data_IF_721220181942
#
_entry.id   IF_721220181942
#
_cell.length_a   1.000
_cell.length_b   1.000
_cell.length_c   1.000
_cell.angle_alpha   90.00
_cell.angle_beta   90.00
_cell.angle_gamma   90.00
#
_symmetry.space_group_name_H-M   'P 1'
#
loop_
_entity.id
_entity.type
_entity.pdbx_description
1 polymer ?
#
# COMPACT_ATOMS: atom_id res chain seq x y z
N UNK A 1 4.27 31.25 29.84
CA UNK A 1 4.34 30.99 28.18
C UNK A 1 5.00 31.44 27.18
N UNK A 2 5.85 31.68 26.55
CA UNK A 2 6.19 32.66 24.87
C UNK A 2 5.60 31.76 24.23
N UNK A 3 4.35 32.09 23.38
CA UNK A 3 3.56 31.56 22.48
C UNK A 3 4.48 31.73 21.21
N UNK A 4 5.83 31.15 20.99
CA UNK A 4 6.32 31.08 19.49
C UNK A 4 5.25 31.23 18.52
N UNK A 5 5.50 31.97 17.51
CA UNK A 5 4.94 32.04 16.78
C UNK A 5 4.86 30.94 15.11
N UNK A 6 3.80 30.42 15.45
CA UNK A 6 3.57 28.68 14.55
C UNK A 6 4.33 29.36 13.03
N UNK A 7 4.65 29.99 12.54
CA UNK A 7 5.46 30.10 11.49
C UNK A 7 6.90 29.98 11.34
N UNK A 8 7.37 30.52 12.43
CA UNK A 8 8.58 30.90 13.12
C UNK A 8 8.94 29.05 13.50
N UNK A 9 8.12 28.79 13.99
CA UNK A 9 7.83 26.54 14.37
C UNK A 9 8.39 26.12 13.68
N UNK A 10 7.39 26.27 12.03
CA UNK A 10 7.35 25.31 10.55
C UNK A 10 8.48 25.43 10.49
N UNK A 11 9.01 27.16 9.97
CA UNK A 11 10.03 27.22 9.11
C UNK A 11 11.16 26.39 9.63
N UNK A 12 11.67 26.75 10.68
CA UNK A 12 12.89 25.60 11.79
C UNK A 12 12.17 24.60 11.83
N UNK A 13 11.42 23.51 12.08
CA UNK A 13 10.75 22.21 11.35
C UNK A 13 11.81 21.97 10.90
N UNK A 14 11.21 22.56 9.32
CA UNK A 14 11.23 22.21 7.88
C UNK A 14 12.61 22.22 7.38
N UNK A 15 13.70 23.25 8.19
CA UNK A 15 14.96 23.66 7.76
C UNK A 15 15.52 22.17 8.31
N UNK A 16 15.19 22.11 9.83
CA UNK A 16 16.28 21.13 10.28
C UNK A 16 15.56 19.80 9.98
N UNK A 17 14.73 19.85 9.69
CA UNK A 17 14.37 18.00 8.91
C UNK A 17 15.01 17.75 7.51
N UNK A 18 14.73 18.81 7.00
CA UNK A 18 15.57 18.54 5.28
C UNK A 18 16.68 18.43 5.32
N UNK A 19 17.41 19.33 6.70
CA UNK A 19 19.09 18.84 6.49
C UNK A 19 19.79 17.94 7.66
N UNK A 20 18.27 16.23 8.09
CA UNK A 20 19.08 15.58 8.61
C UNK A 20 18.65 14.36 8.27
N UNK A 21 18.92 14.63 6.59
CA UNK A 21 18.68 13.11 5.71
C UNK A 21 19.93 12.26 6.10
N UNK A 22 21.35 12.63 5.95
CA UNK A 22 22.33 11.80 6.53
C UNK A 22 22.38 11.09 7.60
N UNK A 23 21.62 11.54 9.04
CA UNK A 23 21.80 11.38 10.53
C UNK A 23 20.06 10.52 10.10
N UNK A 24 19.05 10.72 9.53
CA UNK A 24 18.29 9.26 9.37
C UNK A 24 18.66 8.03 8.42
N UNK A 25 19.63 8.37 7.41
CA UNK A 25 20.30 7.28 6.61
C UNK A 25 20.80 6.01 8.10
N UNK A 26 21.79 7.14 8.89
CA UNK A 26 22.53 6.17 9.94
C UNK A 26 21.98 5.57 10.46
N UNK A 27 20.38 6.03 11.36
CA UNK A 27 20.15 5.60 12.01
C UNK A 27 19.08 4.39 11.66
N UNK A 28 18.87 4.36 10.51
CA UNK A 28 17.81 3.17 9.62
C UNK A 28 19.24 2.07 9.92
N UNK A 29 20.80 2.36 9.03
CA UNK A 29 21.81 1.13 9.14
C UNK A 29 22.01 1.04 10.49
N UNK A 30 21.99 1.73 11.68
CA UNK A 30 21.93 1.13 12.59
C UNK A 30 20.55 -0.09 13.60
N UNK A 31 19.40 0.35 12.78
CA UNK A 31 18.41 -1.22 13.21
C UNK A 31 18.95 -2.76 12.85
N UNK A 32 19.09 -2.87 13.84
CA UNK A 32 19.29 -4.88 13.74
C UNK A 32 18.31 -5.56 13.76
N UNK A 33 17.59 -5.14 13.79
CA UNK A 33 16.33 -6.66 14.16
C UNK A 33 15.06 -5.31 12.87
N UNK A 34 14.29 -6.12 11.79
CA UNK A 34 13.38 -5.80 11.24
C UNK A 34 12.22 -5.34 12.10
N UNK A 35 12.09 -3.89 11.73
CA UNK A 35 10.56 -3.63 12.40
C UNK A 35 9.69 -3.97 11.46
N UNK A 36 9.23 -4.64 10.46
CA UNK A 36 8.30 -5.63 9.74
C UNK A 36 7.98 -6.81 10.57
N UNK A 37 8.91 -7.83 11.12
CA UNK A 37 8.87 -8.68 11.96
C UNK A 37 7.94 -8.23 13.16
N UNK A 38 8.80 -7.37 14.14
CA UNK A 38 8.33 -6.81 15.45
C UNK A 38 6.26 -6.91 14.90
N UNK A 39 6.08 -5.86 13.74
CA UNK A 39 5.02 -5.25 13.36
C UNK A 39 3.99 -6.84 13.07
N UNK A 40 4.40 -7.63 12.54
CA UNK A 40 3.84 -8.68 12.11
C UNK A 40 3.16 -9.80 13.29
N UNK A 41 4.33 -9.49 15.03
CA UNK A 41 3.79 -10.30 16.17
C UNK A 41 2.99 -9.59 16.80
N UNK A 42 2.40 -8.07 16.15
CA UNK A 42 1.18 -7.06 16.66
C UNK A 42 0.28 -7.28 16.21
N UNK A 43 0.21 -8.40 15.27
CA UNK A 43 -1.71 -8.42 14.16
C UNK A 43 -2.92 -8.51 15.44
N UNK A 44 -2.49 -9.30 16.46
CA UNK A 44 -3.76 -9.04 17.21
C UNK A 44 -3.69 -7.71 18.01
N UNK A 45 -3.12 -6.63 18.08
CA UNK A 45 -3.45 -5.83 19.01
C UNK A 45 -4.04 -4.79 18.02
N UNK A 46 -3.42 -4.79 16.39
CA UNK A 46 -3.30 -4.12 15.15
C UNK A 46 -5.32 -4.52 14.85
N UNK A 47 -5.81 -5.47 14.89
CA UNK A 47 -7.12 -5.86 15.09
C UNK A 47 -7.77 -5.24 15.56
N UNK A 48 -7.84 -5.66 16.66
CA UNK A 48 -8.23 -4.92 17.98
C UNK A 48 -8.63 -3.82 18.43
N UNK A 49 -7.42 -3.29 17.46
CA UNK A 49 -7.44 -1.78 17.83
C UNK A 49 -8.29 -0.68 16.19
N UNK A 50 -7.92 -1.40 15.06
CA UNK A 50 -9.33 -1.01 14.44
C UNK A 50 -10.53 -1.27 14.52
N UNK A 51 -10.59 -2.28 14.40
CA UNK A 51 -12.29 -2.77 15.12
C UNK A 51 -12.76 -1.36 16.26
N UNK A 52 -11.94 -1.53 17.26
CA UNK A 52 -12.76 -0.09 18.32
C UNK A 52 -12.43 1.40 17.26
N UNK A 53 -11.46 1.50 17.05
CA UNK A 53 -11.71 2.87 15.92
C UNK A 53 -13.30 2.68 14.25
N UNK A 54 -13.32 1.75 14.25
CA UNK A 54 -14.58 1.78 13.77
C UNK A 54 -16.14 1.73 14.55
N UNK A 55 -16.02 1.27 15.30
CA UNK A 55 -16.76 1.02 16.35
C UNK A 55 -17.06 2.31 17.08
N UNK A 56 -16.46 3.06 17.55
CA UNK A 56 -16.33 4.09 18.27
C UNK A 56 -16.33 5.39 17.00
N UNK A 57 -16.47 5.38 15.72
CA UNK A 57 -16.66 5.55 14.61
C UNK A 57 -15.38 6.75 14.84
N UNK A 58 -14.27 6.73 15.20
CA UNK A 58 -12.98 7.40 14.97
C UNK A 58 -12.55 7.49 13.58
N UNK A 59 -12.92 5.99 13.05
CA UNK A 59 -12.30 5.94 11.43
C UNK A 59 -13.09 6.64 10.48
N UNK A 60 -14.71 7.00 10.98
CA UNK A 60 -15.47 7.18 9.80
C UNK A 60 -15.50 8.92 9.58
N UNK A 61 -15.16 9.27 11.23
CA UNK A 61 -15.16 11.10 11.33
C UNK A 61 -13.55 11.45 10.53
N UNK A 62 -12.62 10.69 10.88
CA UNK A 62 -11.04 10.93 10.15
C UNK A 62 -11.24 10.79 8.74
N UNK A 63 -12.26 10.02 7.96
CA UNK A 63 -12.63 10.14 6.55
C UNK A 63 -13.35 11.29 6.42
N UNK A 64 -14.56 11.36 6.75
CA UNK A 64 -15.45 12.95 6.76
C UNK A 64 -14.54 14.12 7.10
N UNK A 65 -13.27 14.35 7.42
CA UNK A 65 -12.74 15.21 7.63
C UNK A 65 -12.03 16.21 6.55
N UNK A 66 -11.57 15.13 5.12
CA UNK A 66 -11.19 15.54 4.45
C UNK A 66 -11.67 15.70 3.29
N UNK A 67 -12.13 17.21 2.74
CA UNK A 67 -13.19 17.39 1.58
C UNK A 67 -12.34 17.03 0.35
N UNK A 68 -13.20 16.74 -0.82
CA UNK A 68 -12.78 16.20 -2.29
C UNK A 68 -11.73 17.33 -2.92
N UNK A 69 -11.96 19.07 -2.68
CA UNK A 69 -10.58 19.91 -3.20
C UNK A 69 -9.65 19.92 -2.51
N UNK A 70 -9.36 19.60 -0.97
CA UNK A 70 -8.19 19.38 0.06
C UNK A 70 -7.42 17.84 -0.65
N UNK A 71 -8.30 16.81 -1.02
CA UNK A 71 -7.85 15.66 -1.26
C UNK A 71 -7.15 15.86 -2.56
N UNK A 72 -7.95 16.69 -3.82
CA UNK A 72 -7.25 16.91 -5.17
C UNK A 72 -5.88 17.27 -5.25
N UNK A 73 -5.65 18.37 -3.88
CA UNK A 73 -4.78 19.80 -3.65
C UNK A 73 -3.34 18.38 -3.56
N UNK A 74 -3.99 17.67 -2.62
CA UNK A 74 -2.62 16.77 -1.79
C UNK A 74 -2.66 15.58 -2.80
N UNK A 75 -2.90 15.38 -4.10
CA UNK A 75 -3.40 14.24 -4.54
C UNK A 75 -1.97 15.07 -6.22
N UNK A 76 -2.25 16.32 -6.25
CA UNK A 76 -1.24 16.82 -7.35
C UNK A 76 0.05 17.48 -7.27
N UNK A 77 0.02 17.35 -5.01
CA UNK A 77 1.43 17.29 -5.10
C UNK A 77 2.29 16.06 -5.30
N UNK A 78 1.02 14.84 -5.48
CA UNK A 78 2.17 13.33 -5.29
C UNK A 78 1.81 12.88 -6.48
N UNK A 79 1.22 13.41 -8.02
CA UNK A 79 1.24 12.70 -8.97
C UNK A 79 2.38 12.77 -9.86
N UNK A 80 3.44 14.00 -9.70
CA UNK A 80 4.77 14.19 -10.40
C UNK A 80 5.67 12.69 -10.01
N UNK A 81 5.76 12.46 -8.64
CA UNK A 81 6.44 11.62 -7.99
C UNK A 81 6.14 9.74 -8.32
N UNK A 82 5.00 9.69 -8.89
CA UNK A 82 4.16 8.30 -9.61
C UNK A 82 5.63 8.09 -10.68
N UNK A 83 5.83 8.55 -11.61
CA UNK A 83 6.72 7.93 -12.75
C UNK A 83 7.61 7.32 -12.18
N UNK A 84 8.45 8.49 -11.40
CA UNK A 84 9.69 7.67 -10.67
C UNK A 84 9.95 6.61 -9.46
N UNK A 85 8.59 6.34 -8.84
CA UNK A 85 8.40 5.48 -7.79
C UNK A 85 8.14 4.16 -9.18
N UNK A 86 7.95 4.39 -9.64
CA UNK A 86 7.02 3.35 -10.94
C UNK A 86 8.52 2.84 -11.87
N UNK A 87 9.75 3.73 -12.11
CA UNK A 87 10.29 2.94 -12.93
C UNK A 87 11.26 2.19 -11.79
N UNK A 88 11.39 2.81 -10.88
CA UNK A 88 12.38 2.36 -9.45
C UNK A 88 11.60 1.03 -9.03
N UNK A 89 10.29 0.74 -9.20
CA UNK A 89 9.99 -0.39 -9.07
C UNK A 89 9.31 -1.27 -9.68
N UNK A 90 10.12 -0.88 -11.32
CA UNK A 90 9.63 -1.83 -12.04
C UNK A 90 9.98 -3.56 -11.82
N UNK A 91 11.35 -3.97 -11.21
CA UNK A 91 11.39 -5.10 -11.01
C UNK A 91 10.23 -5.97 -10.12
N UNK A 92 9.91 -4.98 -9.08
CA UNK A 92 9.02 -5.88 -8.36
C UNK A 92 7.91 -6.21 -8.49
N UNK A 93 7.31 -5.72 -9.81
CA UNK A 93 6.18 -6.06 -10.64
C UNK A 93 6.75 -7.05 -11.94
N UNK A 94 7.63 -6.81 -12.40
CA UNK A 94 8.06 -8.13 -13.17
C UNK A 94 8.29 -9.04 -12.52
N UNK A 95 8.82 -9.36 -11.08
CA UNK A 95 8.88 -10.61 -10.31
C UNK A 95 7.60 -10.90 -10.06
N UNK A 96 6.76 -10.21 -9.46
CA UNK A 96 4.61 -10.70 -9.67
C UNK A 96 4.58 -11.22 -10.85
N UNK A 97 4.62 -10.80 -12.08
CA UNK A 97 4.06 -11.36 -13.60
C UNK A 97 4.54 -12.67 -13.17
N UNK A 98 6.30 -12.81 -13.23
CA UNK A 98 6.61 -14.07 -13.52
C UNK A 98 6.10 -15.34 -12.62
N UNK A 99 5.42 -14.89 -11.60
CA UNK A 99 4.57 -15.87 -10.71
C UNK A 99 3.46 -16.06 -11.01
N UNK A 100 2.44 -14.56 -11.55
CA UNK A 100 1.38 -14.41 -11.88
C UNK A 100 1.23 -15.39 -13.46
N UNK A 101 1.49 -15.04 -14.55
CA UNK A 101 1.47 -15.36 -15.84
C UNK A 101 1.60 -17.09 -15.86
N UNK A 102 2.11 -17.96 -15.43
CA UNK A 102 2.23 -19.17 -15.33
C UNK A 102 0.71 -19.37 -14.50
N UNK A 103 0.21 -19.10 -13.82
CA UNK A 103 -0.71 -19.59 -12.63
C UNK A 103 -1.77 -18.78 -13.84
N UNK A 104 -2.25 -17.63 -14.42
CA UNK A 104 -2.81 -17.42 -15.25
C UNK A 104 -3.28 -18.36 -16.54
N UNK A 105 -1.85 -18.68 -17.04
CA UNK A 105 -1.75 -19.62 -18.21
C UNK A 105 -2.68 -20.88 -17.84
N UNK A 106 -2.22 -21.76 -16.92
CA UNK A 106 -2.83 -23.06 -16.23
C UNK A 106 -4.13 -22.86 -16.11
N UNK A 107 -5.03 -21.44 -15.60
CA UNK A 107 -6.62 -21.30 -15.07
C UNK A 107 -6.99 -21.16 -17.01
N UNK A 108 -6.62 -20.39 -17.92
CA UNK A 108 -6.97 -20.79 -19.30
C UNK A 108 -6.91 -21.53 -20.20
N UNK A 109 -6.12 -22.80 -20.16
CA UNK A 109 -5.98 -23.76 -20.11
C UNK A 109 -6.71 -25.18 -19.78
N UNK A 110 -7.77 -24.80 -18.41
CA UNK A 110 -8.68 -25.48 -17.90
C UNK A 110 -10.09 -24.50 -18.70
N UNK A 111 -10.04 -23.65 -19.37
CA UNK A 111 -11.17 -23.12 -19.86
C UNK A 111 -12.39 -24.11 -20.83
N UNK A 112 -13.50 -24.42 -20.55
CA UNK A 112 -14.50 -24.52 -21.59
C UNK A 112 -14.48 -23.65 -23.17
N UNK A 113 -14.24 -24.01 -24.19
CA UNK A 113 -14.69 -23.31 -25.47
C UNK A 113 -15.38 -22.22 -25.20
N UNK A 114 -15.16 -21.04 -25.55
CA UNK A 114 -16.02 -19.96 -26.16
C UNK A 114 -17.17 -20.34 -26.62
N UNK A 115 -18.61 -20.02 -26.02
CA UNK A 115 -20.30 -19.98 -26.37
C UNK A 115 -20.43 -19.17 -26.29
N UNK A 116 -22.10 -19.35 -26.25
CA UNK A 116 -23.12 -18.60 -25.70
C UNK A 116 -23.15 -17.90 -24.16
N UNK A 117 -23.50 -16.84 -23.48
CA UNK A 117 -23.76 -16.16 -23.00
C UNK A 117 -23.72 -16.90 -21.65
N UNK A 118 -24.04 -18.19 -21.17
CA UNK A 118 -23.87 -19.19 -20.38
C UNK A 118 -22.42 -19.60 -19.99
N UNK A 119 -22.22 -20.17 -21.46
CA UNK A 119 -20.73 -20.70 -21.23
C UNK A 119 -19.52 -19.78 -20.91
N UNK A 120 -20.19 -18.29 -21.50
CA UNK A 120 -18.84 -17.10 -20.70
C UNK A 120 -19.16 -16.97 -19.62
N UNK A 121 -20.32 -17.08 -19.10
CA UNK A 121 -20.40 -16.76 -17.44
C UNK A 121 -19.55 -17.68 -16.76
N UNK A 122 -19.65 -19.19 -17.22
CA UNK A 122 -18.88 -20.34 -16.59
C UNK A 122 -17.28 -20.12 -16.58
N UNK A 123 -16.83 -19.54 -17.59
CA UNK A 123 -15.22 -19.19 -18.00
C UNK A 123 -15.32 -18.23 -16.75
N UNK A 124 -15.44 -16.96 -17.09
CA UNK A 124 -15.36 -16.33 -15.84
C UNK A 124 -15.64 -16.24 -14.49
N UNK A 125 -16.45 -17.33 -14.16
CA UNK A 125 -16.41 -17.99 -12.76
C UNK A 125 -15.02 -18.83 -12.36
N UNK A 126 -15.29 -20.13 -13.33
CA UNK A 126 -13.81 -20.60 -13.00
C UNK A 126 -12.79 -19.68 -13.30
N UNK A 127 -12.53 -18.82 -13.59
CA UNK A 127 -11.11 -18.00 -13.75
C UNK A 127 -10.96 -17.04 -12.17
N UNK A 128 -12.12 -16.68 -12.22
CA UNK A 128 -12.17 -15.83 -10.93
C UNK A 128 -11.42 -17.06 -9.53
N UNK A 129 -12.23 -18.11 -9.41
CA UNK A 129 -12.11 -19.31 -8.53
C UNK A 129 -10.93 -19.25 -8.71
N UNK A 130 -10.25 -19.99 -9.72
CA UNK A 130 -8.43 -20.30 -9.96
C UNK A 130 -7.39 -19.36 -9.76
N UNK A 131 -8.04 -18.14 -10.08
CA UNK A 131 -7.27 -16.62 -9.60
C UNK A 131 -7.58 -16.20 -8.23
N UNK A 132 -8.44 -16.49 -7.38
CA UNK A 132 -8.49 -16.25 -6.14
C UNK A 132 -7.34 -17.37 -5.48
N UNK A 133 -7.20 -18.44 -6.38
CA UNK A 133 -5.68 -19.56 -5.33
C UNK A 133 -4.31 -19.18 -5.35
N UNK A 134 -4.16 -17.92 -6.08
CA UNK A 134 -2.63 -17.78 -6.48
C UNK A 134 -2.58 -16.95 -4.82
N UNK A 135 -1.04 -17.26 -4.61
CA UNK A 135 -0.14 -17.23 -3.64
C UNK A 135 0.82 -17.01 -3.49
N UNK A 136 1.24 -15.53 -3.72
CA UNK A 136 2.85 -15.44 -3.84
C UNK A 136 3.88 -16.09 -3.32
N UNK A 137 4.85 -16.29 -3.79
CA UNK A 137 5.91 -16.83 -2.86
C UNK A 137 6.45 -15.49 -2.20
N UNK A 138 6.26 -15.04 -0.66
CA UNK A 138 6.97 -14.01 0.08
C UNK A 138 8.82 -14.49 -0.43
N UNK A 139 9.06 -13.29 -0.89
CA UNK A 139 10.63 -13.08 -0.52
C UNK A 139 11.21 -13.55 0.51
N UNK A 140 11.98 -14.52 0.85
CA UNK A 140 12.31 -15.33 1.57
C UNK A 140 13.97 -14.00 2.20
#
# INVERSE_FOLDING_TARGET
MVKRDARKVTEKWATNTSSATDRMREGVSNVTESPMKKAAQQQKVMRDRLLKAIDDGKWARGLNRVSIDEWKEAMDKGIDRVGSGVQASMGKTEKFFDEFLPHLEKGVAKLQPRGDLNANISRATEMIKHNAEFRRKGNK
#
